data_IF_983141997529
#
_entry.id   IF_983141997529
#
_cell.length_a   1.000
_cell.length_b   1.000
_cell.length_c   1.000
_cell.angle_alpha   90.00
_cell.angle_beta   90.00
_cell.angle_gamma   90.00
#
_symmetry.space_group_name_H-M   'P 1'
#
loop_
_entity.id
_entity.type
_entity.pdbx_description
1 polymer ?
#
# COMPACT_ATOMS: atom_id res chain seq x y z
N UNK A 1 -1.69 -2.35 3.16
CA UNK A 1 -1.22 -3.97 3.41
C UNK A 1 0.34 -3.58 4.05
N UNK A 2 0.89 -4.72 4.40
CA UNK A 2 2.51 -4.72 4.81
C UNK A 2 3.00 -3.49 5.57
N UNK A 3 1.84 -3.15 7.04
CA UNK A 3 1.83 -2.47 8.11
C UNK A 3 0.24 -2.40 8.95
N UNK A 4 -0.35 -2.94 8.39
CA UNK A 4 -2.25 -3.21 9.28
C UNK A 4 -1.72 -3.88 10.60
N UNK A 5 -1.29 -3.83 11.26
CA UNK A 5 -1.24 -4.60 12.27
C UNK A 5 -1.85 -4.12 13.74
N UNK A 6 -1.90 -2.89 13.82
CA UNK A 6 -2.41 -2.74 14.66
C UNK A 6 -3.78 -2.16 14.48
N UNK A 7 -4.40 -2.51 16.10
CA UNK A 7 -6.22 -2.24 15.91
C UNK A 7 -6.89 -1.11 17.25
N UNK A 8 -7.26 0.10 16.60
CA UNK A 8 -8.52 0.26 17.75
C UNK A 8 -9.67 -0.56 18.24
N UNK A 9 -9.33 -0.26 19.63
CA UNK A 9 -10.36 -0.99 20.46
C UNK A 9 -11.06 0.10 21.09
N UNK A 10 -12.46 -0.11 21.30
CA UNK A 10 -13.47 0.37 21.91
C UNK A 10 -13.04 0.31 23.55
N UNK A 11 -12.52 -0.54 23.98
CA UNK A 11 -12.49 -0.69 25.67
C UNK A 11 -11.15 -1.29 25.58
N UNK A 12 -9.87 -1.10 26.73
CA UNK A 12 -8.86 -1.67 26.81
C UNK A 12 -9.13 -3.20 27.06
N UNK A 13 -10.01 -3.26 27.97
CA UNK A 13 -10.62 -4.85 28.28
C UNK A 13 -11.77 -5.25 27.36
N UNK A 14 -11.45 -6.93 27.66
CA UNK A 14 -12.76 -7.65 27.02
C UNK A 14 -13.17 -8.88 27.74
N UNK A 15 -14.57 -9.37 27.82
CA UNK A 15 -14.97 -10.55 28.33
C UNK A 15 -14.77 -11.38 27.42
N UNK A 16 -14.06 -12.42 28.13
CA UNK A 16 -14.30 -14.25 27.54
C UNK A 16 -13.88 -15.04 28.40
N UNK A 17 -15.14 -15.98 28.57
CA UNK A 17 -15.43 -17.03 29.46
C UNK A 17 -15.52 -16.16 30.78
N UNK A 18 -16.52 -15.33 31.18
CA UNK A 18 -16.10 -14.62 32.20
C UNK A 18 -15.51 -14.13 32.98
N UNK A 19 -14.17 -13.96 32.19
CA UNK A 19 -12.86 -13.64 32.91
C UNK A 19 -12.81 -12.11 32.47
N UNK A 20 -12.71 -11.20 32.99
CA UNK A 20 -12.05 -9.88 32.26
C UNK A 20 -10.41 -9.81 31.42
N UNK A 21 -10.18 -9.85 30.17
CA UNK A 21 -8.71 -9.99 30.45
C UNK A 21 -8.47 -8.79 29.47
N UNK A 22 -7.14 -8.13 28.66
CA UNK A 22 -6.26 -7.27 28.06
C UNK A 22 -7.58 -7.41 26.55
N UNK A 23 -7.94 -6.46 25.62
CA UNK A 23 -8.27 -6.32 24.44
C UNK A 23 -7.36 -6.86 23.12
N UNK A 24 -7.65 -7.37 22.37
CA UNK A 24 -6.62 -7.66 21.14
C UNK A 24 -6.23 -6.35 20.50
N UNK A 25 -5.22 -5.63 20.64
CA UNK A 25 -4.63 -4.60 19.73
C UNK A 25 -4.17 -4.65 18.75
N UNK A 26 -4.56 -5.73 18.35
CA UNK A 26 -3.18 -6.33 16.62
C UNK A 26 -2.00 -6.69 17.13
N UNK A 27 -1.61 -7.39 15.99
CA UNK A 27 -0.32 -8.26 16.22
C UNK A 27 1.19 -7.69 16.45
N UNK A 28 1.06 -6.50 16.44
CA UNK A 28 2.17 -5.51 16.86
C UNK A 28 2.66 -5.53 18.39
N UNK A 29 1.09 -5.70 19.02
CA UNK A 29 0.76 -5.16 20.68
C UNK A 29 0.74 -6.06 21.00
N UNK A 30 -0.40 -7.15 20.98
CA UNK A 30 -0.33 -8.88 21.54
C UNK A 30 -0.91 -10.15 20.61
N UNK A 31 -1.00 -11.20 21.04
CA UNK A 31 -1.59 -12.23 20.16
C UNK A 31 -3.09 -12.23 20.23
N UNK A 32 -3.82 -13.05 19.57
CA UNK A 32 -5.02 -12.84 19.82
C UNK A 32 -5.80 -14.20 20.39
N UNK A 33 -4.85 -15.20 20.33
CA UNK A 33 -5.17 -15.62 21.88
C UNK A 33 -5.12 -15.39 23.26
N UNK A 34 -5.70 -15.80 24.07
CA UNK A 34 -6.31 -15.54 25.88
C UNK A 34 -5.01 -15.24 26.17
N UNK A 35 -4.24 -16.33 26.29
CA UNK A 35 -2.36 -16.17 26.68
C UNK A 35 -1.18 -15.91 26.65
N UNK A 36 -1.90 -15.02 25.03
CA UNK A 36 -0.88 -13.98 24.35
C UNK A 36 -1.78 -12.63 24.77
N UNK A 37 -2.50 -12.16 25.49
CA UNK A 37 -2.84 -10.83 26.00
C UNK A 37 -2.07 -9.90 26.46
N UNK A 38 -0.71 -10.17 26.80
CA UNK A 38 0.37 -9.81 26.99
C UNK A 38 1.18 -8.26 25.97
N UNK A 39 1.32 -7.63 26.53
CA UNK A 39 2.10 -6.20 25.83
C UNK A 39 3.40 -7.20 25.64
N UNK A 40 4.02 -7.43 24.23
CA UNK A 40 5.44 -7.59 23.59
C UNK A 40 6.25 -6.79 23.15
N UNK A 41 7.01 -6.03 23.38
CA UNK A 41 7.78 -4.77 22.45
C UNK A 41 8.25 -5.70 21.34
N UNK A 42 8.93 -6.86 21.14
CA UNK A 42 9.81 -7.67 20.44
C UNK A 42 8.62 -7.95 19.13
N UNK A 43 7.35 -7.90 19.35
CA UNK A 43 6.36 -7.93 17.97
C UNK A 43 6.16 -6.65 17.40
N UNK A 44 7.13 -5.33 17.88
CA UNK A 44 7.41 -4.13 16.79
C UNK A 44 8.15 -4.52 16.07
N UNK A 45 9.78 -5.35 16.36
CA UNK A 45 10.24 -5.75 15.13
C UNK A 45 9.99 -6.82 13.94
N UNK A 46 9.27 -7.99 15.01
CA UNK A 46 8.06 -9.03 14.20
C UNK A 46 7.43 -8.28 13.08
N UNK A 47 6.80 -6.98 13.36
CA UNK A 47 5.69 -6.17 12.43
C UNK A 47 6.93 -5.52 11.33
N UNK A 48 7.89 -5.09 12.02
CA UNK A 48 8.74 -4.77 10.91
C UNK A 48 8.92 -5.26 9.72
N UNK A 49 9.39 -6.76 10.11
CA UNK A 49 9.83 -7.93 9.25
C UNK A 49 8.91 -8.44 8.29
N UNK A 50 7.96 -8.72 9.12
CA UNK A 50 6.73 -8.84 8.04
C UNK A 50 6.43 -7.86 7.20
N UNK A 51 6.41 -7.18 7.36
CA UNK A 51 5.72 -5.69 6.49
C UNK A 51 7.28 -5.37 5.42
N UNK A 52 8.31 -5.47 5.71
CA UNK A 52 9.63 -5.55 4.86
C UNK A 52 8.95 -6.47 4.22
N UNK A 53 9.44 -7.67 4.27
CA UNK A 53 8.86 -9.41 3.75
C UNK A 53 7.57 -9.47 2.56
N UNK A 54 6.73 -8.79 3.19
CA UNK A 54 5.12 -8.53 2.22
C UNK A 54 5.76 -7.79 1.18
N UNK A 55 6.38 -6.40 1.26
CA UNK A 55 6.39 -5.52 0.25
C UNK A 55 7.50 -5.56 -0.68
N UNK A 56 8.76 -6.38 -0.54
CA UNK A 56 9.25 -6.88 -1.25
C UNK A 56 9.02 -8.24 -1.97
N UNK A 57 7.80 -9.57 -1.30
CA UNK A 57 7.62 -10.06 -2.06
C UNK A 57 6.25 -9.40 -3.00
N UNK A 58 5.75 -8.28 -2.69
CA UNK A 58 4.60 -7.47 -3.59
C UNK A 58 5.50 -6.96 -4.84
N UNK A 59 6.78 -6.07 -4.57
CA UNK A 59 7.84 -5.78 -5.61
C UNK A 59 8.52 -6.89 -6.86
N UNK A 60 8.71 -7.81 -5.99
CA UNK A 60 8.97 -8.76 -6.85
C UNK A 60 8.15 -9.56 -7.28
N UNK A 61 6.65 -9.74 -7.45
CA UNK A 61 5.98 -10.29 -7.98
C UNK A 61 5.57 -9.01 -8.93
N UNK A 62 5.27 -8.11 -9.08
CA UNK A 62 5.07 -6.87 -9.95
C UNK A 62 6.31 -7.34 -10.94
N UNK A 63 7.79 -7.10 -10.68
CA UNK A 63 8.68 -6.90 -11.52
C UNK A 63 8.74 -8.16 -12.14
N UNK A 64 8.17 -9.52 -11.95
CA UNK A 64 8.41 -10.43 -12.59
C UNK A 64 7.31 -10.72 -13.53
N UNK A 65 6.52 -9.63 -13.75
CA UNK A 65 5.15 -9.51 -14.43
C UNK A 65 4.03 -10.47 -13.82
N UNK A 66 3.69 -10.73 -12.85
CA UNK A 66 2.50 -10.77 -12.00
C UNK A 66 1.51 -9.83 -12.24
N UNK A 67 1.69 -9.07 -12.39
CA UNK A 67 0.77 -7.88 -12.59
C UNK A 67 0.79 -6.77 -14.23
N UNK A 68 1.36 -8.25 -14.83
CA UNK A 68 1.63 -7.48 -16.44
C UNK A 68 0.15 -7.97 -16.97
N UNK A 69 -0.44 -7.05 -17.69
CA UNK A 69 -2.09 -6.98 -18.16
C UNK A 69 -2.08 -8.17 -19.49
N UNK A 70 -0.20 -8.32 -19.97
CA UNK A 70 -0.94 -9.30 -21.29
C UNK A 70 -0.74 -10.86 -20.79
N UNK A 71 -0.82 -10.83 -19.38
CA UNK A 71 -1.07 -12.53 -18.34
C UNK A 71 -2.56 -12.71 -17.52
N UNK A 72 -3.45 -12.19 -18.11
CA UNK A 72 -4.52 -12.51 -17.11
C UNK A 72 -4.41 -13.53 -16.41
N UNK A 73 -3.61 -13.70 -15.41
CA UNK A 73 -3.95 -14.80 -14.38
C UNK A 73 -4.67 -14.49 -13.44
N UNK A 74 -5.88 -15.67 -13.97
CA UNK A 74 -7.38 -16.10 -13.64
C UNK A 74 -8.37 -15.18 -12.33
N UNK A 75 -8.54 -14.25 -13.83
CA UNK A 75 -9.61 -13.28 -13.44
C UNK A 75 -11.05 -14.26 -13.26
N UNK A 76 -10.84 -15.32 -13.15
CA UNK A 76 -12.12 -16.48 -13.13
C UNK A 76 -12.75 -16.20 -11.99
N UNK A 77 -13.95 -15.66 -11.63
CA UNK A 77 -14.73 -15.35 -10.53
C UNK A 77 -15.33 -17.21 -10.45
N UNK A 78 -14.49 -18.07 -10.42
CA UNK A 78 -14.57 -19.34 -9.86
C UNK A 78 -15.25 -19.45 -8.68
N UNK A 79 -15.03 -18.57 -7.81
CA UNK A 79 -16.11 -18.49 -6.53
C UNK A 79 -17.41 -17.85 -6.31
N UNK A 80 -17.18 -16.58 -7.68
CA UNK A 80 -18.75 -16.01 -7.21
C UNK A 80 -20.24 -17.29 -8.13
N UNK A 81 -21.18 -17.46 -7.25
CA UNK A 81 -22.55 -17.81 -7.61
C UNK A 81 -23.13 -17.49 -8.51
N UNK A 82 -23.57 -16.06 -8.39
CA UNK A 82 -24.06 -14.94 -8.82
C UNK A 82 -23.96 -15.31 -10.30
N UNK A 83 -24.77 -15.91 -11.45
CA UNK A 83 -24.78 -15.86 -13.22
C UNK A 83 -24.77 -14.56 -13.59
N UNK A 84 -25.49 -13.82 -12.83
CA UNK A 84 -25.76 -12.50 -13.82
C UNK A 84 -24.46 -11.92 -13.50
N UNK A 85 -24.08 -11.64 -11.93
CA UNK A 85 -22.56 -10.89 -12.23
C UNK A 85 -21.76 -11.67 -12.52
N UNK A 86 -21.51 -12.50 -12.92
CA UNK A 86 -20.42 -13.32 -13.80
C UNK A 86 -20.80 -13.23 -14.93
N UNK A 87 -21.69 -13.17 -15.51
CA UNK A 87 -21.90 -12.34 -17.45
C UNK A 87 -21.27 -10.64 -17.22
N UNK A 88 -21.76 -10.69 -16.47
CA UNK A 88 -21.50 -8.72 -16.62
C UNK A 88 -19.84 -8.45 -16.45
N UNK A 89 -19.07 -9.43 -15.94
CA UNK A 89 -18.08 -9.35 -15.33
C UNK A 89 -17.37 -10.53 -16.48
N UNK A 90 -17.26 -11.19 -16.83
CA UNK A 90 -17.31 -11.69 -17.78
C UNK A 90 -17.14 -10.91 -19.39
N UNK A 91 -18.07 -10.30 -19.64
CA UNK A 91 -18.01 -9.68 -20.72
C UNK A 91 -17.12 -7.86 -20.56
N UNK A 92 -17.13 -7.50 -19.70
CA UNK A 92 -15.89 -6.61 -19.07
C UNK A 92 -14.52 -7.28 -19.50
N UNK A 93 -13.86 -8.23 -18.70
CA UNK A 93 -12.71 -9.07 -19.35
C UNK A 93 -12.45 -9.50 -20.44
N UNK A 94 -13.92 -9.70 -21.18
CA UNK A 94 -13.80 -9.57 -23.00
C UNK A 94 -12.92 -8.64 -23.56
N UNK A 95 -13.69 -7.47 -23.57
CA UNK A 95 -13.69 -6.33 -24.01
C UNK A 95 -12.16 -6.06 -24.07
N UNK A 96 -11.82 -5.86 -22.37
CA UNK A 96 -9.99 -5.45 -22.18
C UNK A 96 -9.30 -6.41 -22.68
N UNK A 97 -9.96 -7.79 -22.87
CA UNK A 97 -8.88 -8.71 -23.44
C UNK A 97 -8.12 -8.52 -25.05
N UNK A 98 -9.65 -8.33 -25.82
CA UNK A 98 -9.97 -7.79 -26.75
C UNK A 98 -9.32 -6.59 -27.61
N UNK A 99 -9.34 -5.63 -26.26
CA UNK A 99 -8.59 -4.41 -26.73
C UNK A 99 -6.92 -4.51 -26.78
N UNK A 100 -6.82 -5.14 -25.86
CA UNK A 100 -4.77 -5.81 -25.49
C UNK A 100 -4.70 -6.29 -26.86
N UNK A 101 -5.14 -7.22 -27.19
CA UNK A 101 -4.75 -7.85 -28.56
C UNK A 101 -5.08 -7.21 -29.86
N UNK A 102 -5.97 -6.00 -29.89
CA UNK A 102 -5.72 -4.95 -30.72
C UNK A 102 -4.57 -4.22 -30.85
N UNK A 103 -4.07 -3.91 -29.54
CA UNK A 103 -3.05 -2.59 -29.34
C UNK A 103 -1.43 -3.59 -29.90
N UNK A 104 -1.61 -4.51 -29.78
CA UNK A 104 -0.82 -5.26 -30.25
C UNK A 104 -0.60 -6.07 -31.84
N UNK A 105 -1.69 -5.84 -31.99
CA UNK A 105 -1.75 -6.16 -33.73
C UNK A 105 -1.72 -5.07 -34.36
N UNK A 106 -1.97 -3.98 -33.78
CA UNK A 106 -1.29 -2.53 -34.15
C UNK A 106 0.08 -2.10 -34.41
N UNK A 107 0.88 -3.59 -32.83
CA UNK A 107 2.25 -2.48 -33.04
C UNK A 107 2.27 -1.81 -31.70
N UNK A 108 1.65 -1.41 -30.92
CA UNK A 108 1.39 -1.23 -29.69
C UNK A 108 2.29 -1.54 -28.37
N UNK A 109 3.38 -2.18 -28.46
CA UNK A 109 3.95 -2.56 -26.88
C UNK A 109 5.33 -3.77 -27.65
N UNK A 110 5.69 -3.69 -28.27
CA UNK A 110 6.96 -4.51 -28.92
C UNK A 110 8.34 -3.65 -28.53
N UNK A 111 8.27 -2.44 -28.25
CA UNK A 111 9.31 -2.07 -28.36
C UNK A 111 9.61 -0.39 -27.28
N UNK A 112 8.07 -0.24 -26.59
CA UNK A 112 8.28 1.06 -26.06
C UNK A 112 7.15 1.12 -25.16
N UNK A 113 6.58 -0.08 -24.46
CA UNK A 113 5.44 0.01 -23.37
C UNK A 113 5.88 -0.40 -22.07
N UNK A 114 6.67 0.58 -21.22
CA UNK A 114 7.10 0.33 -19.92
C UNK A 114 5.98 0.70 -18.95
N UNK A 115 4.95 1.09 -19.35
CA UNK A 115 3.31 1.35 -18.69
C UNK A 115 2.74 0.47 -18.81
N UNK A 116 2.79 -0.65 -19.85
CA UNK A 116 1.67 -1.86 -19.88
C UNK A 116 2.09 -3.06 -18.88
N UNK A 117 3.38 -2.98 -18.93
CA UNK A 117 4.52 -4.66 -18.31
C UNK A 117 4.31 -4.13 -16.78
N UNK A 118 3.99 -3.14 -16.05
CA UNK A 118 3.43 -3.03 -14.80
C UNK A 118 2.95 -2.09 -13.94
N UNK A 119 2.38 -1.93 -12.89
CA UNK A 119 1.53 -1.04 -12.33
C UNK A 119 2.53 -1.13 -10.74
N UNK A 120 2.15 0.67 -10.45
CA UNK A 120 2.53 1.47 -9.23
C UNK A 120 1.59 0.99 -8.13
N UNK A 121 1.98 0.14 -7.10
CA UNK A 121 1.49 -0.66 -5.97
C UNK A 121 1.73 0.93 -4.72
N UNK A 122 0.82 0.98 -3.95
CA UNK A 122 1.40 1.92 -2.64
C UNK A 122 0.95 1.36 -1.58
N UNK A 123 1.83 1.16 -0.52
CA UNK A 123 1.15 0.99 0.48
C UNK A 123 0.62 1.59 1.69
N UNK A 124 -0.25 1.25 2.12
CA UNK A 124 -1.18 2.70 3.47
C UNK A 124 -1.49 1.60 4.66
N UNK A 125 -1.22 2.07 6.03
CA UNK A 125 -1.91 1.48 6.86
C UNK A 125 -2.31 2.64 8.13
N UNK A 126 -2.96 2.54 9.04
CA UNK A 126 -3.23 3.36 10.48
C UNK A 126 -2.18 3.38 10.99
N UNK A 127 -1.69 5.01 10.92
CA UNK A 127 -0.83 5.65 11.97
C UNK A 127 -0.82 5.48 13.18
N UNK A 128 -1.17 4.48 14.03
CA UNK A 128 -1.84 4.58 15.67
C UNK A 128 -0.89 4.09 16.50
N UNK A 129 0.04 3.57 16.59
CA UNK A 129 0.87 3.31 17.22
C UNK A 129 2.38 4.45 17.12
N UNK A 130 2.47 5.37 17.78
CA UNK A 130 2.92 6.22 17.46
C UNK A 130 4.78 6.08 18.00
N UNK A 131 5.29 4.59 18.84
CA UNK A 131 6.60 4.25 18.96
C UNK A 131 6.82 3.89 17.75
N UNK A 132 6.31 3.04 17.13
CA UNK A 132 6.32 2.17 16.05
C UNK A 132 6.77 3.18 14.20
N UNK A 133 5.81 4.17 14.53
CA UNK A 133 5.70 5.26 13.16
C UNK A 133 6.87 6.20 13.70
N UNK A 134 7.00 6.75 14.50
CA UNK A 134 8.47 8.08 15.12
C UNK A 134 9.67 7.13 14.96
N UNK A 135 9.86 5.70 14.71
CA UNK A 135 10.95 4.82 14.68
C UNK A 135 11.48 4.53 13.48
N UNK A 136 10.13 4.32 12.83
CA UNK A 136 10.12 4.66 10.83
C UNK A 136 10.36 5.60 10.42
N UNK A 137 9.79 6.92 11.24
CA UNK A 137 10.16 8.09 10.31
C UNK A 137 11.80 8.89 9.76
N UNK A 138 11.81 9.08 8.66
CA UNK A 138 12.86 9.65 8.38
C UNK A 138 13.38 11.28 7.51
N UNK A 139 14.27 11.75 7.66
CA UNK A 139 14.52 12.99 7.00
C UNK A 139 15.36 12.39 5.90
N UNK A 140 14.30 13.55 4.86
CA UNK A 140 15.19 12.87 3.08
C UNK A 140 15.74 14.22 3.01
N UNK A 141 16.40 14.68 1.75
CA UNK A 141 16.78 16.04 0.98
C UNK A 141 15.75 16.20 0.23
N UNK A 142 15.39 17.68 0.46
CA UNK A 142 14.45 17.89 -0.76
C UNK A 142 14.47 18.05 -1.99
N UNK A 143 13.98 17.25 -2.50
CA UNK A 143 14.01 16.77 -4.20
C UNK A 143 14.68 18.27 -5.13
N UNK A 144 15.93 18.07 -5.68
CA UNK A 144 15.90 19.45 -6.00
C UNK A 144 15.32 20.37 -7.22
N UNK A 145 14.54 19.67 -7.13
CA UNK A 145 13.41 20.14 -8.05
C UNK A 145 12.50 21.34 -7.68
N UNK A 146 12.32 21.35 -6.37
CA UNK A 146 11.70 22.35 -5.86
C UNK A 146 12.09 23.90 -5.47
N UNK A 147 13.08 24.25 -5.85
CA UNK A 147 14.13 25.83 -6.29
C UNK A 147 13.56 26.26 -7.19
N UNK A 148 11.91 26.20 -7.23
CA UNK A 148 11.40 27.63 -8.57
C UNK A 148 12.37 28.83 -7.30
N UNK A 149 12.73 29.37 -8.21
CA UNK A 149 13.44 30.86 -7.96
C UNK A 149 12.24 31.61 -8.23
N UNK A 150 11.73 31.88 -6.87
CA UNK A 150 10.86 32.83 -6.87
C UNK A 150 11.64 34.11 -7.28
N UNK A 151 11.45 34.85 -7.81
CA UNK A 151 12.30 36.49 -8.13
C UNK A 151 12.21 37.06 -6.66
N UNK A 152 12.83 37.39 -5.93
CA UNK A 152 13.30 38.67 -5.00
C UNK A 152 12.40 39.53 -5.67
N UNK A 153 11.28 40.44 -4.91
CA UNK A 153 11.35 41.71 -5.55
C UNK A 153 12.24 42.49 -5.18
N UNK A 154 12.67 43.57 -6.70
CA UNK A 154 13.96 44.42 -6.84
C UNK A 154 13.29 45.66 -5.71
N UNK A 155 13.65 46.29 -4.68
CA UNK A 155 13.75 46.85 -3.86
C UNK A 155 14.29 48.25 -4.39
N UNK A 156 14.02 48.37 -5.58
CA UNK A 156 14.86 50.37 -5.83
C UNK A 156 14.20 51.12 -4.78
N UNK A 157 14.74 51.32 -3.90
CA UNK A 157 14.53 52.53 -2.61
C UNK A 157 16.19 53.38 -2.92
N UNK A 158 16.20 54.06 -3.42
CA UNK A 158 17.06 55.36 -3.83
C UNK A 158 16.53 55.94 -2.69
N UNK A 159 17.71 56.40 -1.43
CA UNK A 159 17.41 57.12 -0.72
C UNK A 159 18.41 58.54 -0.99
N UNK A 160 18.34 58.84 -1.51
CA UNK A 160 19.14 60.34 -2.08
C UNK A 160 19.11 61.22 -0.69
N UNK A 161 20.38 61.14 -0.13
CA UNK A 161 21.12 62.13 0.63
C UNK A 161 20.20 63.67 0.72
N UNK A 162 19.70 64.24 1.84
CA UNK A 162 19.76 65.63 2.22
C UNK A 162 19.89 65.66 3.87
#
# INVERSE_FOLDING_TARGET
>A
MAGQYAKPRSSPMEMVGGKEIPSFRGDILNGFDVEERDLDPERLKSAYFHSAATLNFVRASLASGFADLHRPLDWGLGHVQDPELQAKYTAIVDSITSTLRMMRAVGVGAESSSGLQTVDLYTSHEGLLLEYEQSLTRKLPIPSETTSTVPTPDTDGGNKKA
#
